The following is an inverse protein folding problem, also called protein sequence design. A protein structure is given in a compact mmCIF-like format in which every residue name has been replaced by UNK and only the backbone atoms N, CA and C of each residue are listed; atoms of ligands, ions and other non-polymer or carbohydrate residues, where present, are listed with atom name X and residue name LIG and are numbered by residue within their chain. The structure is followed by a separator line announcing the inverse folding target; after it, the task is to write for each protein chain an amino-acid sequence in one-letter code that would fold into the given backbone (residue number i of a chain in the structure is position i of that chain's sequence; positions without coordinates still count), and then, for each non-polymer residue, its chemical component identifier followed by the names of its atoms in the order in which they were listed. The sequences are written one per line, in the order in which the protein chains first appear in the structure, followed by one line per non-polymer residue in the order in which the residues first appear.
data_IF_281660263255
#
_entry.id   IF_281660263255
#
_cell.length_a   1.000
_cell.length_b   1.000
_cell.length_c   1.000
_cell.angle_alpha   90.00
_cell.angle_beta   90.00
_cell.angle_gamma   90.00
#
_symmetry.space_group_name_H-M   'P 1'
#
loop_
_entity.id
_entity.type
_entity.pdbx_description
1 polymer ?
#
# COMPACT_ATOMS: atom_id res chain seq x y z
N UNK A 1 -19.19 -0.96 34.87
CA UNK A 1 -19.27 -2.07 33.80
C UNK A 1 -18.92 -0.67 32.95
N UNK A 2 -17.83 -1.08 32.34
CA UNK A 2 -17.40 -0.41 31.29
C UNK A 2 -17.24 -1.48 29.72
N UNK A 3 -18.18 -0.44 29.03
CA UNK A 3 -18.35 -1.13 27.50
C UNK A 3 -17.00 -1.07 27.06
N UNK A 4 -16.32 -2.17 26.10
CA UNK A 4 -15.34 -2.28 25.55
C UNK A 4 -14.88 -1.13 24.39
N UNK A 5 -13.78 -1.45 24.55
CA UNK A 5 -12.99 -0.66 23.08
C UNK A 5 -13.70 -1.22 22.24
N UNK A 6 -14.28 -0.63 21.02
CA UNK A 6 -14.67 -1.28 20.00
C UNK A 6 -13.48 -1.41 19.30
N UNK A 7 -14.08 -2.82 18.96
CA UNK A 7 -13.26 -3.52 17.88
C UNK A 7 -13.58 -2.64 16.20
N UNK A 8 -12.65 -1.17 16.37
CA UNK A 8 -12.48 -1.05 14.93
C UNK A 8 -12.04 -1.98 14.01
N UNK A 9 -12.68 -2.36 12.84
CA UNK A 9 -11.74 -3.31 12.08
C UNK A 9 -10.69 -3.20 11.43
N UNK A 10 -9.69 -3.68 11.57
CA UNK A 10 -8.51 -3.35 11.36
C UNK A 10 -8.39 -2.62 9.63
N UNK A 11 -7.74 -1.63 9.14
CA UNK A 11 -7.97 -1.48 7.97
C UNK A 11 -6.86 -2.24 7.02
N UNK A 12 -7.20 -2.66 5.55
CA UNK A 12 -6.43 -3.42 4.73
C UNK A 12 -4.90 -3.26 5.01
N UNK A 13 -4.21 -4.66 5.28
CA UNK A 13 -2.34 -4.95 5.45
C UNK A 13 -2.57 -3.76 6.89
N UNK A 14 -3.23 -3.26 7.44
CA UNK A 14 -3.15 -2.76 8.98
C UNK A 14 -2.15 -3.17 9.62
N UNK A 15 -1.09 -3.54 10.89
CA UNK A 15 -0.62 -3.64 11.59
C UNK A 15 -1.70 -4.40 12.68
N UNK A 16 -1.70 -5.36 12.84
CA UNK A 16 -2.28 -5.87 14.03
C UNK A 16 -2.03 -6.05 15.25
N UNK A 17 -2.41 -5.89 16.44
CA UNK A 17 -1.92 -5.66 17.71
C UNK A 17 -1.52 -6.44 18.47
N UNK A 18 -0.22 -6.83 18.96
CA UNK A 18 0.12 -8.29 19.46
C UNK A 18 -0.28 -8.33 20.66
N UNK A 19 -1.65 -8.52 21.13
CA UNK A 19 -1.92 -8.44 22.20
C UNK A 19 -1.24 -9.69 23.49
N UNK A 20 -1.63 -9.83 24.47
CA UNK A 20 -0.83 -11.17 25.87
C UNK A 20 -1.12 -12.59 24.62
N UNK A 21 -2.46 -13.02 24.44
CA UNK A 21 -2.52 -14.11 23.62
C UNK A 21 -2.07 -14.36 22.37
N UNK A 22 -1.69 -13.68 21.27
CA UNK A 22 -0.81 -13.81 20.46
C UNK A 22 0.19 -14.18 20.87
N UNK A 23 0.92 -12.94 21.85
CA UNK A 23 1.84 -12.85 22.58
C UNK A 23 2.24 -14.50 22.70
N UNK A 24 1.51 -14.99 23.52
CA UNK A 24 1.44 -16.50 24.06
C UNK A 24 1.46 -17.41 23.17
N UNK A 25 1.00 -17.52 21.78
CA UNK A 25 0.63 -18.47 21.15
C UNK A 25 1.96 -18.53 20.05
N UNK A 26 2.29 -17.25 20.12
CA UNK A 26 3.64 -17.06 18.98
C UNK A 26 4.89 -17.90 19.36
N UNK A 27 5.25 -17.51 21.08
CA UNK A 27 5.68 -18.10 22.07
C UNK A 27 6.13 -19.83 21.91
N UNK A 28 4.74 -20.16 21.94
CA UNK A 28 4.41 -21.69 22.28
C UNK A 28 4.91 -22.22 20.97
N UNK A 29 4.10 -21.84 20.09
CA UNK A 29 4.53 -22.69 18.26
C UNK A 29 5.53 -21.85 17.67
N UNK A 30 6.15 -21.16 18.23
CA UNK A 30 6.95 -20.37 16.93
C UNK A 30 8.13 -20.18 16.90
N UNK A 31 8.58 -19.01 18.30
CA UNK A 31 9.46 -18.68 18.43
C UNK A 31 10.83 -19.11 18.45
N UNK A 32 10.88 -21.10 19.27
CA UNK A 32 11.80 -21.89 19.33
C UNK A 32 12.66 -22.32 18.05
N UNK A 33 11.62 -21.71 16.68
CA UNK A 33 11.40 -22.56 15.29
C UNK A 33 11.68 -21.89 14.55
N UNK A 34 12.17 -20.50 14.97
CA UNK A 34 12.32 -19.56 13.48
C UNK A 34 13.37 -19.48 12.37
N UNK A 35 14.73 -20.46 12.77
CA UNK A 35 15.47 -20.84 11.67
C UNK A 35 14.67 -21.88 10.79
N UNK A 36 13.47 -22.70 11.38
CA UNK A 36 12.54 -23.77 10.38
C UNK A 36 11.70 -22.90 10.00
N UNK A 37 11.44 -21.78 10.27
CA UNK A 37 10.12 -21.29 9.74
C UNK A 37 11.02 -20.45 8.46
N UNK A 38 12.13 -19.61 8.54
CA UNK A 38 13.01 -19.13 8.03
C UNK A 38 13.39 -19.61 6.76
N UNK A 39 13.99 -20.97 6.74
CA UNK A 39 13.92 -21.89 5.58
C UNK A 39 12.96 -22.34 4.73
N UNK A 40 11.76 -22.14 5.35
CA UNK A 40 10.53 -22.62 5.07
C UNK A 40 10.05 -21.48 4.03
N UNK A 41 10.35 -20.23 4.24
CA UNK A 41 9.85 -19.43 3.72
C UNK A 41 11.00 -19.05 2.46
N UNK A 42 12.04 -19.04 2.62
CA UNK A 42 12.84 -19.43 1.61
C UNK A 42 12.17 -20.33 0.58
N UNK A 43 12.01 -21.47 1.19
CA UNK A 43 11.26 -22.37 -0.04
C UNK A 43 10.21 -21.93 -1.07
N UNK A 44 9.25 -21.40 0.21
CA UNK A 44 8.22 -20.50 -0.97
C UNK A 44 8.45 -19.38 -1.48
N UNK A 45 9.43 -18.64 -1.00
CA UNK A 45 10.30 -17.16 -1.74
C UNK A 45 10.91 -17.65 -3.45
N UNK A 46 11.73 -19.00 -2.86
CA UNK A 46 12.42 -19.44 -4.53
C UNK A 46 11.18 -20.12 -5.38
N UNK A 47 9.72 -20.62 -4.72
CA UNK A 47 9.10 -20.73 -5.78
C UNK A 47 8.19 -19.32 -6.63
N UNK A 48 7.83 -18.65 -5.82
CA UNK A 48 7.53 -17.41 -6.25
C UNK A 48 8.12 -16.87 -7.33
N UNK A 49 9.61 -16.99 -6.86
CA UNK A 49 10.86 -15.82 -7.87
C UNK A 49 10.68 -16.48 -9.13
N UNK A 50 10.48 -17.94 -9.06
CA UNK A 50 10.75 -18.94 -10.36
C UNK A 50 9.35 -18.46 -11.51
N UNK A 51 8.28 -17.52 -10.92
CA UNK A 51 7.15 -17.25 -11.82
C UNK A 51 7.30 -15.93 -11.49
N UNK A 52 7.26 -14.83 -10.92
CA UNK A 52 7.72 -13.66 -10.78
C UNK A 52 8.72 -12.98 -12.24
N UNK A 53 10.20 -13.24 -12.02
CA UNK A 53 11.06 -13.20 -12.91
C UNK A 53 10.61 -13.49 -14.20
N UNK A 54 10.07 -14.58 -14.50
CA UNK A 54 9.42 -14.72 -15.74
C UNK A 54 8.69 -13.46 -16.20
N UNK A 55 7.55 -13.48 -15.70
CA UNK A 55 6.28 -12.57 -16.49
C UNK A 55 6.71 -11.12 -15.59
N UNK A 56 7.61 -10.43 -14.66
CA UNK A 56 8.01 -8.96 -14.35
C UNK A 56 8.68 -8.04 -14.98
N UNK A 57 8.43 -6.90 -16.12
CA UNK A 57 9.50 -6.38 -16.38
C UNK A 57 10.11 -5.57 -14.91
N UNK A 58 11.54 -4.92 -15.64
CA UNK A 58 12.62 -4.48 -14.69
C UNK A 58 11.82 -3.50 -14.01
N UNK A 59 12.31 -3.03 -12.44
CA UNK A 59 11.44 -2.02 -12.42
C UNK A 59 12.45 -0.64 -11.64
N UNK A 60 12.32 0.25 -12.48
CA UNK A 60 13.31 1.80 -12.27
C UNK A 60 14.57 1.39 -12.92
N UNK A 61 14.67 0.32 -14.29
CA UNK A 61 15.28 -0.27 -15.20
C UNK A 61 17.17 -1.01 -14.43
N UNK A 62 16.10 -1.83 -13.23
CA UNK A 62 16.75 -2.74 -12.21
C UNK A 62 16.03 -4.07 -12.42
N UNK A 63 16.90 -5.09 -12.56
CA UNK A 63 16.40 -6.50 -12.83
C UNK A 63 15.94 -7.03 -11.49
N UNK A 64 14.18 -8.00 -11.54
CA UNK A 64 13.97 -8.57 -10.38
C UNK A 64 15.44 -9.49 -9.33
N UNK A 65 15.28 -9.21 -7.61
CA UNK A 65 13.89 -8.68 -7.42
C UNK A 65 13.45 -7.25 -7.14
N UNK A 66 14.50 -6.36 -7.14
CA UNK A 66 14.35 -5.41 -6.92
C UNK A 66 13.02 -4.57 -7.18
N UNK A 67 12.31 -3.55 -6.28
CA UNK A 67 11.71 -3.48 -5.61
C UNK A 67 10.31 -3.98 -6.04
N UNK A 68 10.16 -5.47 -6.10
CA UNK A 68 8.89 -5.92 -5.83
C UNK A 68 8.50 -6.85 -5.16
N UNK A 69 8.61 -5.85 -3.87
CA UNK A 69 8.38 -6.73 -2.20
C UNK A 69 7.10 -6.97 -2.23
N UNK A 70 5.90 -5.66 -3.11
CA UNK A 70 4.60 -5.84 -3.11
C UNK A 70 4.41 -7.40 -3.52
N UNK A 71 4.69 -7.62 -4.70
CA UNK A 71 4.41 -8.89 -5.42
C UNK A 71 4.97 -10.03 -5.29
N UNK A 72 6.18 -9.91 -3.97
CA UNK A 72 6.90 -11.04 -3.79
C UNK A 72 5.82 -11.67 -2.69
N UNK A 73 5.36 -10.90 -1.44
CA UNK A 73 5.12 -10.88 0.15
C UNK A 73 3.31 -11.34 -0.61
N UNK A 74 2.84 -11.11 -1.71
CA UNK A 74 1.14 -10.96 -1.91
C UNK A 74 1.47 -12.75 -2.74
N UNK A 75 2.21 -13.00 -3.68
CA UNK A 75 2.33 -14.17 -4.03
C UNK A 75 2.87 -15.49 -3.07
N UNK A 76 3.80 -14.61 -1.90
CA UNK A 76 4.30 -15.64 -1.15
C UNK A 76 2.76 -16.17 -0.40
N UNK A 77 2.05 -14.47 0.65
CA UNK A 77 1.35 -15.01 0.86
C UNK A 77 -0.16 -16.50 0.46
N UNK A 78 -0.39 -15.76 -0.73
CA UNK A 78 -1.23 -16.79 -1.04
C UNK A 78 -1.06 -18.40 -1.27
N UNK A 79 0.57 -18.41 -2.07
CA UNK A 79 0.67 -19.90 -1.68
C UNK A 79 0.62 -20.38 -0.63
N UNK A 80 1.12 -19.98 0.58
CA UNK A 80 0.73 -20.27 2.40
C UNK A 80 -0.26 -20.76 2.73
N UNK A 81 -0.94 -19.45 1.77
CA UNK A 81 -2.82 -19.49 2.32
C UNK A 81 -3.22 -20.87 1.84
N UNK A 82 -2.22 -21.61 0.87
CA UNK A 82 -3.12 -22.61 -0.15
C UNK A 82 -2.19 -23.89 0.43
N UNK A 83 -1.07 -23.59 0.44
CA UNK A 83 -0.60 -24.86 1.63
C UNK A 83 -1.24 -25.37 2.84
N UNK A 84 -1.30 -24.36 3.82
CA UNK A 84 -2.25 -24.27 5.26
C UNK A 84 -3.31 -25.24 4.96
N UNK A 85 -3.91 -25.13 3.92
CA UNK A 85 -5.21 -26.13 3.77
C UNK A 85 -4.28 -27.99 3.82
N UNK A 86 -3.77 -28.27 3.15
CA UNK A 86 -3.63 -29.48 3.41
C UNK A 86 -1.87 -29.63 3.52
N UNK A 87 -2.02 -29.22 5.13
CA UNK A 87 0.09 -29.56 6.14
C UNK A 87 0.50 -30.53 6.37
N UNK A 88 1.20 -30.36 5.13
CA UNK A 88 2.24 -31.81 4.60
C UNK A 88 3.55 -31.80 5.64
N UNK A 89 4.30 -30.63 5.52
CA UNK A 89 5.26 -30.82 6.24
C UNK A 89 5.21 -30.66 7.53
N UNK A 90 6.49 -30.96 8.53
CA UNK A 90 6.54 -30.19 9.93
C UNK A 90 6.19 -28.75 10.06
N UNK A 91 6.42 -27.73 9.35
CA UNK A 91 6.77 -26.42 9.29
C UNK A 91 5.32 -25.96 9.45
N UNK A 92 4.12 -26.02 8.53
CA UNK A 92 3.17 -26.20 7.86
C UNK A 92 1.92 -26.85 8.64
N UNK A 93 2.42 -28.13 9.47
CA UNK A 93 1.67 -28.22 10.73
C UNK A 93 1.76 -27.31 11.89
N UNK A 94 2.48 -27.07 12.27
CA UNK A 94 2.90 -25.52 13.41
C UNK A 94 1.95 -24.79 13.04
N UNK A 95 2.12 -23.56 11.95
CA UNK A 95 1.70 -22.96 11.16
C UNK A 95 0.10 -23.05 11.33
N UNK A 96 -0.40 -24.18 11.07
CA UNK A 96 -1.68 -24.44 10.87
C UNK A 96 -2.33 -24.53 12.41
N UNK A 97 -1.79 -25.30 13.14
CA UNK A 97 -1.56 -25.69 14.99
C UNK A 97 -1.96 -24.08 15.25
N UNK A 98 -0.81 -23.17 15.49
CA UNK A 98 -1.63 -21.87 15.63
C UNK A 98 -2.28 -21.16 15.02
N UNK A 99 -2.59 -20.95 14.04
CA UNK A 99 -3.88 -20.62 13.54
C UNK A 99 -5.10 -21.16 14.04
N UNK A 100 -5.26 -22.69 14.34
CA UNK A 100 -6.47 -23.34 14.60
C UNK A 100 -6.30 -22.89 16.03
N UNK A 101 -5.47 -22.65 16.65
CA UNK A 101 -5.41 -21.84 18.64
C UNK A 101 -5.96 -20.47 18.25
N UNK A 102 -6.28 -19.78 17.22
CA UNK A 102 -6.82 -18.50 17.46
C UNK A 102 -5.51 -17.62 16.77
N UNK A 103 -4.37 -17.74 16.67
CA UNK A 103 -3.47 -16.97 16.20
C UNK A 103 -3.62 -16.85 14.69
N UNK A 104 -2.80 -15.91 14.17
CA UNK A 104 -3.05 -15.23 12.46
C UNK A 104 -1.73 -14.75 11.79
N UNK A 105 -2.43 -14.81 10.62
CA UNK A 105 -1.35 -14.41 9.66
C UNK A 105 -2.39 -13.68 8.89
N UNK A 106 -1.01 -12.43 8.63
CA UNK A 106 -1.77 -11.58 7.78
C UNK A 106 -0.89 -10.73 6.71
N UNK A 107 -1.02 -10.18 5.43
CA UNK A 107 -0.12 -8.92 4.99
C UNK A 107 -0.59 -8.09 5.43
N UNK A 108 1.06 -7.18 6.16
CA UNK A 108 0.64 -6.02 6.22
C UNK A 108 1.24 -5.03 5.34
N UNK A 109 1.47 -3.74 5.55
CA UNK A 109 2.16 -2.55 5.16
C UNK A 109 1.79 -1.43 6.27
N UNK A 110 3.36 -0.93 5.75
CA UNK A 110 3.86 0.37 7.11
C UNK A 110 5.34 1.10 6.54
N UNK A 111 5.48 1.71 7.74
CA UNK A 111 7.34 2.33 7.58
C UNK A 111 8.09 1.46 8.54
N UNK A 112 8.91 0.50 7.76
CA UNK A 112 9.81 0.01 8.63
C UNK A 112 10.76 1.48 8.98
N UNK A 113 11.00 0.89 10.30
CA UNK A 113 12.11 2.11 11.04
C UNK A 113 12.01 3.69 10.67
N UNK A 114 10.81 4.16 10.34
CA UNK A 114 11.01 5.47 9.87
C UNK A 114 11.52 5.65 8.85
N UNK A 115 11.81 4.64 7.98
CA UNK A 115 12.39 5.46 6.78
C UNK A 115 11.85 4.91 5.82
N UNK A 116 11.55 3.78 5.42
CA UNK A 116 10.99 3.22 4.13
C UNK A 116 9.46 2.40 4.40
N UNK A 117 8.89 2.23 2.89
CA UNK A 117 7.67 1.64 2.77
C UNK A 117 7.55 0.12 3.01
N UNK A 118 7.31 -1.12 4.04
CA UNK A 118 7.76 -1.90 3.34
C UNK A 118 5.97 -2.89 3.49
N UNK A 119 6.19 -3.93 2.57
CA UNK A 119 5.58 -5.09 2.39
C UNK A 119 5.64 -6.27 3.30
N UNK A 120 5.13 -6.53 4.07
CA UNK A 120 5.43 -7.97 5.18
C UNK A 120 4.46 -8.94 5.22
N UNK A 121 4.80 -9.88 5.87
CA UNK A 121 3.84 -11.20 6.54
C UNK A 121 3.79 -10.41 8.01
N UNK A 122 2.95 -10.54 8.76
CA UNK A 122 2.69 -11.05 10.23
C UNK A 122 2.30 -12.08 10.75
N UNK A 123 3.04 -12.91 11.47
CA UNK A 123 2.43 -14.55 12.09
C UNK A 123 2.26 -13.97 13.49
N UNK A 124 1.57 -13.90 13.78
CA UNK A 124 1.50 -13.29 14.99
C UNK A 124 1.86 -12.44 15.45
N UNK A 125 2.66 -12.29 16.61
CA UNK A 125 3.74 -11.61 17.07
C UNK A 125 5.02 -11.24 16.29
N UNK A 126 5.41 -11.92 15.32
CA UNK A 126 6.59 -12.44 13.85
C UNK A 126 6.29 -11.22 13.00
N UNK A 127 6.94 -10.15 12.66
CA UNK A 127 7.26 -9.79 11.51
C UNK A 127 8.04 -10.65 10.84
N UNK A 128 7.42 -11.21 9.05
CA UNK A 128 8.17 -11.79 8.43
C UNK A 128 8.32 -11.12 7.08
N UNK A 129 9.61 -10.48 7.29
CA UNK A 129 10.01 -9.87 5.39
C UNK A 129 10.47 -11.12 4.67
N UNK A 130 9.26 -11.28 3.66
CA UNK A 130 9.60 -12.63 2.11
C UNK A 130 10.80 -11.89 1.36
N UNK A 131 10.96 -10.52 1.50
CA UNK A 131 11.29 -9.45 0.26
C UNK A 131 11.79 -8.49 0.92
N UNK A 132 13.38 -9.06 2.03
CA UNK A 132 13.88 -8.17 2.46
C UNK A 132 15.42 -7.62 1.77
N UNK A 133 15.71 -8.32 0.64
CA UNK A 133 16.56 -8.10 -0.39
C UNK A 133 16.08 -7.25 -1.67
N UNK A 134 14.79 -6.97 -1.86
CA UNK A 134 14.56 -6.25 -3.05
C UNK A 134 14.65 -4.60 -3.10
N UNK A 135 15.35 -3.85 -2.15
CA UNK A 135 16.23 -2.87 -2.08
C UNK A 135 17.70 -2.85 -2.11
N UNK A 136 17.46 -3.92 -1.11
CA UNK A 136 19.74 -4.20 -1.52
C UNK A 136 19.75 -5.39 -1.75
N UNK A 137 20.08 -6.06 -2.49
CA UNK A 137 20.15 -7.50 -3.28
C UNK A 137 21.09 -8.12 -2.46
N UNK A 138 21.89 -7.57 -1.65
CA UNK A 138 23.11 -8.19 -0.85
C UNK A 138 22.81 -8.60 0.38
N UNK A 139 21.25 -8.14 0.59
CA UNK A 139 20.57 -9.23 2.57
C UNK A 139 19.94 -10.19 1.75
N UNK A 140 19.75 -10.87 2.87
CA UNK A 140 19.00 -11.82 3.01
C UNK A 140 17.73 -12.11 2.20
N UNK A 141 17.28 -12.62 1.81
CA UNK A 141 15.79 -12.83 1.10
C UNK A 141 14.74 -12.84 1.74
N UNK A 142 14.56 -13.38 2.64
CA UNK A 142 13.98 -13.66 4.34
C UNK A 142 14.77 -12.97 5.17
N UNK A 143 13.88 -12.12 6.11
CA UNK A 143 14.38 -11.76 7.91
C UNK A 143 12.86 -11.86 8.52
N UNK A 144 12.86 -13.25 9.56
CA UNK A 144 12.27 -12.97 10.60
C UNK A 144 12.52 -12.98 11.89
N UNK A 145 11.99 -11.68 12.51
CA UNK A 145 12.39 -11.07 14.07
C UNK A 145 10.69 -10.83 14.58
N UNK A 146 10.56 -10.71 16.08
CA UNK A 146 9.83 -10.28 16.97
C UNK A 146 9.34 -8.97 16.05
N UNK A 147 8.09 -8.68 16.06
CA UNK A 147 7.11 -7.58 15.62
C UNK A 147 7.87 -6.21 16.19
N UNK A 148 7.83 -5.77 17.54
CA UNK A 148 8.10 -5.06 18.15
C UNK A 148 9.89 -4.71 18.04
N UNK A 149 10.52 -5.71 17.41
CA UNK A 149 12.24 -5.15 17.36
C UNK A 149 12.21 -5.24 15.62
N UNK A 150 11.21 -5.11 14.90
CA UNK A 150 11.90 -5.03 13.20
C UNK A 150 11.48 -3.69 12.61
N UNK A 151 10.90 -2.68 13.85
CA UNK A 151 10.67 -1.58 13.72
C UNK A 151 9.71 -1.42 12.83
N UNK A 152 8.56 -2.20 12.25
CA UNK A 152 7.49 -1.62 11.52
C UNK A 152 6.31 -0.91 11.89
N UNK A 153 5.68 0.11 11.32
CA UNK A 153 5.28 1.18 12.17
C UNK A 153 3.93 1.08 11.06
N UNK A 154 2.48 0.92 11.84
CA UNK A 154 1.55 1.76 10.95
C UNK A 154 1.08 3.13 10.49
N UNK A 155 1.43 3.12 9.06
CA UNK A 155 0.84 4.42 8.54
C UNK A 155 0.00 5.26 9.37
N UNK A 156 0.12 6.36 10.33
CA UNK A 156 -1.03 7.01 11.22
C UNK A 156 -1.76 7.72 10.66
N UNK A 157 -1.17 8.38 9.49
CA UNK A 157 -1.84 10.02 8.82
C UNK A 157 -1.13 9.83 8.01
N UNK A 158 -2.02 11.03 7.08
CA UNK A 158 -1.59 11.57 5.39
C UNK A 158 -0.36 11.85 5.98
N UNK A 159 0.03 13.18 6.82
CA UNK A 159 1.23 13.81 7.33
C UNK A 159 2.25 12.29 7.58
N UNK A 160 2.46 11.71 7.76
CA UNK A 160 3.42 10.47 8.21
C UNK A 160 3.57 9.55 7.04
N UNK A 161 2.39 9.62 6.07
CA UNK A 161 3.02 9.20 5.00
C UNK A 161 3.69 9.92 3.92
N UNK A 162 3.38 11.22 4.04
CA UNK A 162 4.16 12.54 3.12
C UNK A 162 5.58 12.18 3.30
N UNK A 163 6.10 12.59 5.20
CA UNK A 163 6.98 13.02 5.71
C UNK A 163 7.90 11.50 5.12
N UNK A 164 7.33 10.38 5.41
CA UNK A 164 8.14 9.14 4.30
C UNK A 164 8.18 9.59 2.98
N UNK A 165 7.13 9.39 2.61
CA UNK A 165 7.05 9.60 0.50
C UNK A 165 8.39 10.77 0.56
N UNK A 166 8.64 11.78 1.00
CA UNK A 166 9.42 12.91 1.15
C UNK A 166 10.70 12.65 1.20
N UNK A 167 11.04 11.63 2.84
CA UNK A 167 12.02 11.19 2.63
C UNK A 167 12.78 9.98 2.08
N UNK A 168 11.87 8.75 1.60
CA UNK A 168 12.53 7.51 1.04
C UNK A 168 12.49 8.16 -0.32
N UNK A 169 11.56 8.46 -1.05
CA UNK A 169 11.42 8.90 -2.55
C UNK A 169 12.07 9.68 -2.76
N UNK A 170 12.48 11.19 -1.87
CA UNK A 170 12.94 12.03 -1.84
C UNK A 170 12.07 13.18 -3.46
N UNK A 171 10.80 12.88 -2.75
CA UNK A 171 9.80 13.66 -3.51
C UNK A 171 8.93 14.89 -3.19
N UNK A 172 8.64 15.88 -3.59
CA UNK A 172 7.73 17.11 -3.25
C UNK A 172 6.83 16.66 -3.56
N UNK A 173 5.52 16.70 -2.58
CA UNK A 173 4.20 16.17 -2.40
C UNK A 173 3.59 17.33 -2.70
N UNK A 174 1.64 17.50 -3.30
CA UNK A 174 1.39 18.61 -3.37
C UNK A 174 -0.14 18.25 -3.41
N UNK A 175 -1.15 18.90 -2.89
CA UNK A 175 -2.34 18.96 -3.29
C UNK A 175 -2.77 18.18 -4.09
N UNK A 176 -3.69 17.30 -4.03
CA UNK A 176 -4.54 17.21 -5.31
C UNK A 176 -5.26 17.90 -5.96
N UNK A 177 -5.21 19.12 -6.55
CA UNK A 177 -5.82 20.13 -7.10
C UNK A 177 -6.61 20.24 -8.57
N UNK A 178 -5.98 18.68 -9.26
CA UNK A 178 -5.88 18.75 -10.27
C UNK A 178 -7.06 17.48 -10.97
N UNK A 179 -7.13 16.58 -9.94
CA UNK A 179 -8.43 15.71 -10.25
C UNK A 179 -9.41 15.68 -8.76
N UNK A 180 -10.11 16.49 -8.61
CA UNK A 180 -11.19 16.98 -8.33
C UNK A 180 -11.91 15.64 -7.53
N UNK A 181 -12.39 15.02 -8.40
CA UNK A 181 -12.75 13.56 -7.76
C UNK A 181 -12.56 12.31 -7.27
N UNK A 182 -11.37 12.64 -7.81
CA UNK A 182 -10.33 11.70 -6.86
C UNK A 182 -9.93 12.09 -5.57
N UNK A 183 -10.05 13.32 -5.41
CA UNK A 183 -9.16 14.06 -4.21
C UNK A 183 -9.90 13.25 -2.78
N UNK A 184 -10.64 13.21 -2.38
CA UNK A 184 -11.57 12.25 -1.12
C UNK A 184 -10.46 10.80 -0.97
N UNK A 185 -10.20 10.49 -1.98
CA UNK A 185 -9.56 9.11 -1.71
C UNK A 185 -7.73 8.93 -2.04
N UNK A 186 -7.46 9.99 -3.39
CA UNK A 186 -6.25 10.28 -3.22
C UNK A 186 -5.86 11.93 -3.33
N UNK A 187 -5.64 12.50 -1.80
CA UNK A 187 -5.59 14.10 -1.78
C UNK A 187 -4.07 14.65 -2.34
N UNK A 188 -2.99 13.61 -2.76
CA UNK A 188 -1.60 13.69 -3.10
C UNK A 188 -1.16 13.74 -4.21
N UNK A 189 -0.54 14.38 -4.48
CA UNK A 189 0.54 14.35 -5.77
C UNK A 189 1.56 14.55 -5.72
N UNK A 190 2.42 13.59 -6.02
CA UNK A 190 4.17 13.45 -6.12
C UNK A 190 4.83 13.62 -7.56
N UNK A 191 6.01 14.32 -7.03
CA UNK A 191 6.83 14.51 -8.08
C UNK A 191 7.80 14.02 -7.89
N UNK A 192 9.21 13.08 -8.22
CA UNK A 192 10.71 12.59 -7.91
C UNK A 192 11.30 12.57 -9.17
N UNK A 193 12.02 13.82 -9.38
CA UNK A 193 12.80 13.79 -10.45
C UNK A 193 13.55 12.41 -10.64
N UNK A 194 14.24 11.40 -11.53
CA UNK A 194 14.20 10.62 -12.19
C UNK A 194 14.51 9.38 -11.09
N UNK A 195 13.01 9.29 -10.16
CA UNK A 195 12.98 7.98 -9.26
C UNK A 195 11.27 8.02 -9.38
N UNK A 196 10.66 8.66 -10.02
CA UNK A 196 8.94 8.37 -9.46
C UNK A 196 8.39 9.77 -10.95
N UNK A 197 7.80 9.13 -11.48
CA UNK A 197 6.88 9.81 -12.33
C UNK A 197 5.86 10.43 -11.60
N UNK A 198 5.69 11.79 -11.67
CA UNK A 198 4.69 12.27 -11.60
C UNK A 198 2.90 11.88 -11.23
N UNK A 199 2.30 11.91 -10.40
CA UNK A 199 0.92 11.12 -10.28
C UNK A 199 0.39 11.01 -8.72
N UNK A 200 -1.04 10.73 -9.04
CA UNK A 200 -1.54 10.63 -7.83
C UNK A 200 -0.97 9.87 -6.71
N UNK A 201 -0.81 9.87 -5.66
CA UNK A 201 0.04 8.85 -4.58
C UNK A 201 -0.92 8.21 -3.07
N UNK A 202 -1.02 7.33 -2.48
CA UNK A 202 -1.40 6.85 -1.66
C UNK A 202 -2.67 6.05 -2.49
N UNK A 203 -2.75 5.71 -3.70
CA UNK A 203 -3.58 4.73 -4.16
C UNK A 203 -3.31 3.25 -4.40
N UNK A 204 -3.54 3.01 -2.57
CA UNK A 204 -3.35 1.54 -2.07
C UNK A 204 -4.54 1.22 -1.41
N UNK A 205 -5.12 -0.04 -0.76
CA UNK A 205 -6.13 -0.41 0.07
C UNK A 205 -6.07 0.31 1.20
N UNK A 206 -4.96 0.06 1.93
CA UNK A 206 -4.65 0.59 3.10
C UNK A 206 -4.92 2.41 3.34
N UNK A 207 -4.65 3.09 2.41
CA UNK A 207 -4.59 4.72 2.82
C UNK A 207 -5.78 4.86 1.90
N UNK A 208 -6.36 4.70 1.28
CA UNK A 208 -7.87 4.62 0.70
C UNK A 208 -8.82 4.28 1.96
N UNK A 209 -8.63 3.38 2.69
CA UNK A 209 -9.20 2.96 4.13
C UNK A 209 -9.05 3.93 5.41
N UNK A 210 -7.88 4.76 4.97
CA UNK A 210 -7.10 5.94 6.08
C UNK A 210 -7.90 6.52 5.76
N UNK A 211 -8.40 7.12 4.86
CA UNK A 211 -9.46 8.75 4.28
C UNK A 211 -10.82 8.70 4.63
N UNK A 212 -10.78 6.70 4.75
CA UNK A 212 -12.58 6.50 4.79
C UNK A 212 -12.82 6.95 6.69
N UNK A 213 -11.35 6.34 7.26
CA UNK A 213 -11.57 5.86 8.61
C UNK A 213 -12.42 7.56 9.37
N UNK A 214 -12.07 8.89 8.71
CA UNK A 214 -12.24 10.03 9.57
C UNK A 214 -13.09 10.92 8.79
N UNK A 215 -13.77 9.97 7.58
CA UNK A 215 -14.52 10.88 6.92
C UNK A 215 -13.68 11.92 5.77
N UNK A 216 -12.75 11.40 5.10
CA UNK A 216 -11.64 12.14 4.70
C UNK A 216 -11.55 13.63 5.15
N UNK A 217 -11.43 13.95 6.70
CA UNK A 217 -10.96 14.92 7.31
C UNK A 217 -9.95 15.33 6.77
N UNK A 218 -8.91 14.61 6.75
CA UNK A 218 -7.23 14.60 6.23
C UNK A 218 -7.04 15.37 5.32
N UNK A 219 -7.94 14.74 4.05
CA UNK A 219 -7.59 14.78 2.49
C UNK A 219 -8.28 16.49 2.77
N UNK A 220 -9.12 16.45 3.44
CA UNK A 220 -10.07 17.94 3.03
C UNK A 220 -9.06 18.83 3.78
N UNK A 221 -8.12 19.05 4.90
CA UNK A 221 -7.27 19.66 5.37
C UNK A 221 -6.35 20.04 4.79
N UNK A 222 -5.52 18.77 4.05
CA UNK A 222 -4.27 18.83 3.16
C UNK A 222 -4.83 19.57 1.91
N UNK A 223 -6.03 19.69 1.55
CA UNK A 223 -6.71 20.09 0.11
C UNK A 223 -6.71 21.66 -0.21
N UNK A 224 -7.12 21.65 1.09
CA UNK A 224 -7.12 23.05 1.54
C UNK A 224 -5.83 23.98 2.09
N UNK A 225 -4.79 23.05 2.66
CA UNK A 225 -3.47 23.85 3.53
C UNK A 225 -2.53 23.81 2.75
N UNK A 226 -2.26 22.68 1.90
CA UNK A 226 -1.11 22.06 1.59
C UNK A 226 -0.58 22.47 -0.08
N UNK A 227 0.54 22.95 -0.21
CA UNK A 227 0.80 23.33 -2.03
C UNK A 227 0.11 22.98 -2.58
N UNK A 228 -0.30 24.02 -3.64
CA UNK A 228 -0.92 23.25 -5.02
C UNK A 228 0.22 22.89 -6.09
N UNK A 229 -0.06 22.15 -6.98
CA UNK A 229 0.97 21.30 -7.86
C UNK A 229 1.82 22.95 -8.73
N UNK A 230 2.75 22.79 -9.10
CA UNK A 230 3.26 24.00 -9.98
C UNK A 230 2.42 23.80 -11.08
N UNK A 231 2.54 24.52 -12.07
CA UNK A 231 1.51 24.68 -13.43
C UNK A 231 2.17 24.07 -14.22
N UNK A 232 3.79 23.41 -14.30
CA UNK A 232 3.81 22.71 -15.58
C UNK A 232 3.09 21.38 -15.00
N UNK A 233 2.93 21.21 -14.19
CA UNK A 233 3.11 19.62 -13.69
C UNK A 233 2.00 19.88 -13.73
N UNK A 234 1.14 20.39 -13.17
CA UNK A 234 -0.73 20.01 -13.22
C UNK A 234 -0.93 20.31 -14.69
N UNK A 235 -0.59 21.07 -15.78
CA UNK A 235 -0.50 20.87 -17.08
C UNK A 235 -0.31 19.41 -17.62
N UNK A 236 0.94 18.44 -17.30
CA UNK A 236 1.34 17.55 -17.73
C UNK A 236 0.43 16.32 -17.41
N UNK A 237 0.27 16.49 -16.43
CA UNK A 237 -1.28 15.64 -15.33
C UNK A 237 -2.37 15.82 -16.26
N UNK A 238 -2.98 16.70 -15.97
CA UNK A 238 -4.56 16.97 -16.89
C UNK A 238 -4.35 16.77 -18.12
N UNK A 239 -3.29 16.91 -19.14
CA UNK A 239 -2.94 16.03 -20.18
C UNK A 239 -2.93 15.06 -20.93
N UNK A 240 -3.00 14.20 -19.39
CA UNK A 240 -2.51 12.37 -19.87
C UNK A 240 -4.29 12.29 -18.99
N UNK A 241 -4.68 13.11 -18.28
CA UNK A 241 -6.25 12.55 -17.64
C UNK A 241 -7.07 12.23 -18.52
N UNK A 242 -8.10 11.95 -18.74
CA UNK A 242 -9.78 11.96 -18.99
C UNK A 242 -10.21 13.48 -18.97
N UNK A 243 -11.23 13.96 -19.77
CA UNK A 243 -11.16 15.41 -19.33
C UNK A 243 -12.99 15.22 -18.78
N UNK A 244 -13.71 14.58 -18.36
CA UNK A 244 -14.54 14.29 -17.50
C UNK A 244 -14.03 14.06 -15.73
N UNK A 245 -12.50 13.84 -15.74
CA UNK A 245 -11.77 13.60 -14.26
C UNK A 245 -11.44 14.71 -14.32
N UNK A 246 -11.05 16.23 -15.24
CA UNK A 246 -10.67 17.76 -14.55
C UNK A 246 -11.54 18.59 -13.80
N UNK A 247 -10.58 19.48 -13.71
CA UNK A 247 -11.43 20.51 -12.52
C UNK A 247 -12.89 21.46 -13.80
N UNK A 248 -13.49 21.74 -13.32
CA UNK A 248 -15.03 22.19 -14.38
C UNK A 248 -14.54 23.59 -13.86
N UNK A 249 -13.51 24.35 -12.92
CA UNK A 249 -13.23 25.44 -12.98
C UNK A 249 -11.62 26.13 -12.67
N UNK A 250 -11.08 26.89 -13.10
CA UNK A 250 -9.87 27.56 -12.47
C UNK A 250 -9.68 27.15 -11.38
N UNK A 251 -10.06 26.89 -10.27
CA UNK A 251 -10.52 26.67 -8.89
C UNK A 251 -10.42 25.71 -8.75
N UNK A 252 -9.74 24.38 -9.09
CA UNK A 252 -9.49 22.65 -8.64
C UNK A 252 -9.21 22.45 -6.99
N UNK A 253 -8.71 23.30 -6.72
CA UNK A 253 -8.63 23.33 -5.32
C UNK A 253 -9.84 23.63 -4.39
N UNK A 254 -10.50 24.73 -4.30
CA UNK A 254 -12.03 24.61 -4.20
C UNK A 254 -13.02 23.50 -4.71
N UNK A 255 -12.88 22.91 -5.43
CA UNK A 255 -13.82 22.28 -6.05
C UNK A 255 -13.18 20.47 -5.10
N UNK A 256 -11.94 20.21 -5.13
CA UNK A 256 -11.44 19.22 -4.49
C UNK A 256 -11.88 19.36 -2.86
N UNK A 257 -11.23 20.38 -2.35
CA UNK A 257 -11.95 20.31 -0.86
C UNK A 257 -13.61 20.55 -1.03
N UNK A 258 -14.25 20.75 -1.78
CA UNK A 258 -15.91 20.75 -1.54
C UNK A 258 -16.58 18.90 -1.75
N UNK A 259 -15.44 18.51 -2.59
CA UNK A 259 -15.39 16.91 -3.28
C UNK A 259 -15.51 16.11 -1.44
N UNK A 260 -14.54 16.69 -0.84
CA UNK A 260 -14.55 15.99 0.67
C UNK A 260 -15.83 16.11 1.19
N UNK A 261 -16.48 17.01 1.08
CA UNK A 261 -17.18 17.47 1.95
C UNK A 261 -18.59 16.97 1.57
N UNK A 262 -18.77 16.71 0.31
CA UNK A 262 -20.05 16.37 -0.54
C UNK A 262 -20.16 14.46 -0.18
N UNK A 263 -18.44 13.48 -0.31
CA UNK A 263 -18.68 12.81 0.13
C UNK A 263 -18.92 12.22 1.61
N UNK A 264 -18.31 12.84 2.39
CA UNK A 264 -18.71 13.06 3.55
C UNK A 264 -20.25 13.15 4.04
N UNK A 265 -20.91 14.03 3.43
CA UNK A 265 -22.26 14.39 3.47
C UNK A 265 -23.31 13.23 2.68
N UNK A 266 -22.56 12.57 2.10
CA UNK A 266 -22.90 11.22 1.05
C UNK A 266 -22.94 10.13 1.83
N UNK A 267 -22.25 10.18 2.93
CA UNK A 267 -21.47 8.70 3.96
C UNK A 267 -21.25 8.27 2.56
N UNK A 268 -20.32 8.69 1.38
CA UNK A 268 -19.34 7.93 0.44
C UNK A 268 -18.34 6.72 1.53
N UNK A 269 -17.89 6.79 2.13
CA UNK A 269 -16.80 6.38 3.21
C UNK A 269 -17.62 4.56 3.29
N UNK A 270 -18.58 4.38 3.55
CA UNK A 270 -19.29 3.29 3.38
C UNK A 270 -19.52 2.46 2.25
N UNK A 271 -19.78 3.56 1.41
CA UNK A 271 -20.06 2.93 0.30
C UNK A 271 -19.44 2.07 -0.53
N UNK A 272 -18.98 1.31 -0.85
CA UNK A 272 -18.18 0.16 -2.02
C UNK A 272 -18.73 0.65 -3.22
N UNK A 273 -19.53 1.16 -3.49
CA UNK A 273 -19.79 1.14 -5.17
C UNK A 273 -19.27 2.60 -5.35
N UNK A 274 -19.41 3.57 -4.87
CA UNK A 274 -19.27 4.95 -5.02
C UNK A 274 -17.07 4.51 -4.52
N UNK A 275 -16.33 4.02 -3.85
CA UNK A 275 -15.16 3.51 -3.66
C UNK A 275 -14.57 2.93 -4.92
N UNK A 276 -15.65 1.54 -5.66
CA UNK A 276 -14.94 0.91 -6.90
C UNK A 276 -15.11 2.18 -7.73
N UNK A 277 -15.98 2.85 -8.14
CA UNK A 277 -15.77 3.92 -9.13
C UNK A 277 -15.35 4.75 -8.63
N UNK A 278 -14.33 5.41 -7.79
CA UNK A 278 -13.20 6.04 -7.79
C UNK A 278 -11.78 5.50 -8.17
N UNK A 279 -11.98 3.81 -7.84
CA UNK A 279 -10.53 3.42 -8.38
C UNK A 279 -10.41 3.22 -9.71
N UNK A 280 -11.51 3.04 -10.39
CA UNK A 280 -12.07 3.06 -11.88
C UNK A 280 -11.92 4.21 -12.62
N UNK A 281 -12.13 5.34 -12.03
CA UNK A 281 -12.03 6.50 -12.61
C UNK A 281 -10.17 6.94 -12.29
N UNK A 282 -9.16 6.37 -11.46
CA UNK A 282 -7.88 7.05 -11.32
C UNK A 282 -7.19 5.30 -11.68
N UNK A 283 -7.54 4.70 -12.82
CA UNK A 283 -7.06 3.92 -13.47
C UNK A 283 -7.50 4.13 -14.56
N UNK A 284 -8.21 4.88 -15.13
CA UNK A 284 -9.00 5.77 -16.47
C UNK A 284 -7.75 7.27 -16.34
N UNK A 285 -7.38 7.45 -15.60
CA UNK A 285 -5.95 8.18 -15.31
C UNK A 285 -4.76 8.20 -15.47
N UNK A 286 -4.57 6.91 -15.36
CA UNK A 286 -2.98 5.94 -15.78
C UNK A 286 -2.86 5.64 -16.80
N UNK A 287 -4.08 5.54 -17.79
CA UNK A 287 -3.90 5.27 -19.05
C UNK A 287 -3.97 6.28 -20.10
N UNK A 288 -2.61 6.92 -20.53
CA UNK A 288 -2.80 7.29 -21.55
C UNK A 288 -3.55 7.64 -22.74
N UNK A 289 -4.59 9.03 -23.22
CA UNK A 289 -5.18 8.62 -24.41
C UNK A 289 -4.70 8.08 -25.67
N UNK A 290 -5.27 7.18 -26.18
CA UNK A 290 -4.29 6.84 -27.43
C UNK A 290 -3.93 7.75 -28.10
N UNK A 291 -2.42 8.01 -28.87
CA UNK A 291 -2.15 9.40 -29.60
C UNK A 291 -3.01 9.24 -30.99
N UNK A 292 -3.66 10.34 -31.22
CA UNK A 292 -4.33 10.05 -32.44
C UNK A 292 -3.36 10.28 -33.66
N UNK A 293 -2.51 9.39 -34.10
CA UNK A 293 -1.60 9.29 -35.40
C UNK A 293 -2.13 10.49 -36.26
N UNK A 294 -1.10 11.48 -36.12
CA UNK A 294 -1.10 12.16 -37.38
C UNK A 294 -1.63 12.09 -38.71
N UNK A 295 -2.73 12.34 -38.86
CA UNK A 295 -3.00 12.48 -40.20
C UNK A 295 -1.95 13.06 -41.45
N UNK A 296 -1.54 12.35 -41.96
CA UNK A 296 -0.33 13.19 -42.80
C UNK A 296 -1.06 14.38 -44.02
N UNK A 297 -0.06 15.22 -44.06
CA UNK A 297 -0.89 16.16 -44.77
C UNK A 297 -0.74 16.39 -46.23
N UNK A 298 -2.15 16.40 -46.59
CA UNK A 298 -2.75 15.60 -47.72
C UNK A 298 -1.95 16.99 -49.06
N UNK A 299 -1.23 16.47 -49.66
CA UNK A 299 -0.60 17.28 -50.68
C UNK A 299 1.12 17.84 -50.23
#
# INVERSE_FOLDING_TARGET
MTIPAEMTSLLPQQIAPVDPRQRALTETYLASRIDALARYFLGLRAEVDAQLALSLPDAAGKAYPYGRCEEITREVYALLATRLRLAETPVERWLHEFIAHGGFVRSVWGVLREQYFQNALQVGGLYVDVANDTVDVAKPPVEILPLESSGLLAVRDLAHFRRTAEAYWGATVYANHVLPSLAPLLPMVSVSPGRLRPGLQSACDYMIALMCRDGFEQAEAWLRDGPPPPAELAAELLNQTPADLRPWTERGGDEAVAACRRARLGACAADDRWRQARVLDYLRSLQSPPVANPVPPAG
#
